data_IF_704802540126
#
_entry.id   IF_704802540126
#
_cell.length_a   1.000
_cell.length_b   1.000
_cell.length_c   1.000
_cell.angle_alpha   90.00
_cell.angle_beta   90.00
_cell.angle_gamma   90.00
#
_symmetry.space_group_name_H-M   'P 1'
#
loop_
_entity.id
_entity.type
_entity.pdbx_description
1 polymer ?
#
# COMPACT_ATOMS: atom_id res chain seq x y z
N UNK A 1 -6.11 -27.39 0.49
CA UNK A 1 -7.24 -27.02 1.42
C UNK A 1 -7.26 -25.85 1.82
N UNK A 2 -8.07 -25.33 1.26
CA UNK A 2 -8.17 -23.12 1.64
C UNK A 2 -9.09 -23.39 3.59
N UNK A 3 -7.98 -22.99 4.01
CA UNK A 3 -8.10 -23.36 5.46
C UNK A 3 -9.99 -22.25 5.62
N UNK A 4 -11.06 -22.37 6.00
CA UNK A 4 -11.29 -20.95 5.87
C UNK A 4 -11.24 -20.42 7.72
N UNK A 5 -10.82 -19.20 7.78
CA UNK A 5 -10.96 -18.80 8.97
C UNK A 5 -12.24 -17.86 10.12
N UNK A 6 -12.80 -18.65 10.59
CA UNK A 6 -14.30 -18.34 11.20
C UNK A 6 -13.85 -17.05 11.95
N UNK A 7 -14.35 -15.81 11.57
CA UNK A 7 -13.95 -14.29 12.52
C UNK A 7 -15.32 -13.71 12.73
N UNK A 8 -15.08 -12.73 13.78
CA UNK A 8 -16.32 -11.80 13.84
C UNK A 8 -16.81 -10.93 12.98
N UNK A 9 -15.84 -10.82 12.01
CA UNK A 9 -16.45 -10.39 10.51
C UNK A 9 -17.01 -11.24 9.89
N UNK A 10 -17.55 -12.38 9.53
CA UNK A 10 -18.58 -13.68 8.92
C UNK A 10 -19.81 -13.03 8.98
N UNK A 11 -20.09 -12.02 10.01
CA UNK A 11 -21.55 -12.05 10.25
C UNK A 11 -22.01 -10.76 9.34
N UNK A 12 -21.09 -10.68 8.86
CA UNK A 12 -21.83 -9.27 8.09
C UNK A 12 -22.17 -9.01 6.67
N UNK A 13 -23.18 -7.96 6.27
CA UNK A 13 -23.45 -8.50 5.53
C UNK A 13 -22.69 -7.53 3.84
N UNK A 14 -21.97 -8.47 3.48
CA UNK A 14 -20.09 -7.80 3.13
C UNK A 14 -20.27 -8.55 1.63
N UNK A 15 -19.53 -8.62 0.75
CA UNK A 15 -19.30 -9.32 -0.75
C UNK A 15 -18.81 -10.45 -0.21
N UNK A 16 -19.06 -11.36 -0.59
CA UNK A 16 -18.42 -13.09 -0.15
C UNK A 16 -17.01 -13.06 -0.05
N UNK A 17 -15.66 -12.14 -1.32
CA UNK A 17 -15.02 -11.99 -1.26
C UNK A 17 -13.92 -11.39 0.47
N UNK A 18 -14.63 -10.26 1.05
CA UNK A 18 -14.32 -10.09 2.04
C UNK A 18 -14.95 -10.68 3.01
N UNK A 19 -15.73 -11.26 3.01
CA UNK A 19 -15.84 -12.26 3.80
C UNK A 19 -14.93 -13.83 4.23
N UNK A 20 -14.64 -14.42 3.07
CA UNK A 20 -13.58 -15.23 2.48
C UNK A 20 -12.51 -14.79 2.06
N UNK A 21 -11.50 -14.15 2.00
CA UNK A 21 -10.52 -13.56 1.42
C UNK A 21 -9.76 -14.73 1.42
N UNK A 22 -8.66 -14.67 0.19
CA UNK A 22 -7.83 -15.51 -0.55
C UNK A 22 -6.37 -14.80 0.31
N UNK A 23 -6.30 -16.10 1.25
CA UNK A 23 -4.85 -16.16 1.98
C UNK A 23 -3.62 -16.03 1.10
N UNK A 24 -3.06 -14.62 1.20
CA UNK A 24 -1.84 -14.87 0.26
C UNK A 24 -0.19 -15.30 0.99
N UNK A 25 0.85 -15.49 0.95
CA UNK A 25 1.70 -15.22 1.69
C UNK A 25 2.82 -14.22 1.04
N UNK A 26 3.85 -13.46 1.83
CA UNK A 26 3.91 -12.18 1.36
C UNK A 26 5.14 -12.15 0.72
N UNK A 27 5.62 -13.71 0.70
CA UNK A 27 7.04 -13.67 0.00
C UNK A 27 7.36 -13.65 -1.59
N UNK A 28 5.85 -14.61 -1.76
CA UNK A 28 5.64 -15.24 -3.12
C UNK A 28 5.45 -14.11 -4.40
N UNK A 29 5.96 -14.22 -5.83
CA UNK A 29 6.39 -13.17 -6.32
C UNK A 29 5.36 -13.07 -7.13
N UNK A 30 3.82 -13.92 -6.96
CA UNK A 30 2.70 -13.43 -7.25
C UNK A 30 2.26 -12.16 -6.70
N UNK A 31 2.11 -12.28 -5.27
CA UNK A 31 1.82 -11.25 -4.21
C UNK A 31 2.27 -9.72 -4.35
N UNK A 32 3.92 -9.92 -4.40
CA UNK A 32 4.58 -8.65 -5.06
C UNK A 32 4.00 -8.19 -6.37
N UNK A 33 4.11 -8.17 -7.58
CA UNK A 33 3.06 -8.43 -8.69
C UNK A 33 1.64 -7.46 -8.34
N UNK A 34 1.21 -8.43 -7.64
CA UNK A 34 -0.67 -8.07 -7.29
C UNK A 34 -0.26 -6.45 -6.71
N UNK A 35 0.60 -6.37 -5.56
CA UNK A 35 0.79 -5.09 -4.87
C UNK A 35 1.23 -4.37 -5.65
N UNK A 36 1.97 -4.29 -6.67
CA UNK A 36 2.57 -3.12 -7.71
C UNK A 36 1.49 -2.75 -8.51
N UNK A 37 0.95 -3.58 -9.18
CA UNK A 37 -0.01 -3.90 -10.26
C UNK A 37 -0.85 -2.77 -9.86
N UNK A 38 -1.51 -3.24 -8.09
CA UNK A 38 -2.39 -2.44 -7.66
C UNK A 38 -2.33 -1.13 -6.94
N UNK A 39 -0.78 -1.05 -6.83
CA UNK A 39 -0.56 0.49 -6.20
C UNK A 39 -0.19 1.30 -7.60
N UNK A 40 -0.26 0.83 -8.83
CA UNK A 40 0.08 1.45 -10.26
C UNK A 40 -1.44 2.26 -10.88
N UNK A 41 -2.46 1.18 -10.61
CA UNK A 41 -3.57 0.90 -10.96
C UNK A 41 -4.33 2.72 -10.14
N UNK A 42 -4.18 2.20 -8.87
CA UNK A 42 -4.78 3.39 -8.10
C UNK A 42 -4.00 4.47 -7.91
N UNK A 43 -2.87 4.68 -8.54
CA UNK A 43 -2.28 6.21 -9.23
C UNK A 43 -1.44 6.45 -7.90
N UNK A 44 -0.84 5.39 -7.49
CA UNK A 44 0.35 5.64 -6.36
C UNK A 44 -0.05 5.86 -4.69
N UNK A 45 -1.45 5.23 -4.86
CA UNK A 45 -2.07 5.47 -3.30
C UNK A 45 -1.39 5.18 -2.07
N UNK A 46 -1.64 6.02 -1.08
CA UNK A 46 -0.82 5.38 0.36
C UNK A 46 -0.96 4.47 0.89
N UNK A 47 -0.11 3.94 1.60
CA UNK A 47 -0.16 2.39 2.30
C UNK A 47 -1.24 2.36 2.61
N UNK A 48 -2.54 2.88 3.62
CA UNK A 48 -3.83 2.57 4.11
C UNK A 48 -4.96 2.33 2.94
N UNK A 49 -4.80 3.17 1.82
CA UNK A 49 -5.12 2.98 0.61
C UNK A 49 -5.28 1.05 0.17
N UNK A 50 -3.97 1.32 -0.03
CA UNK A 50 -3.75 -0.45 -0.40
C UNK A 50 -3.82 -0.94 0.09
N UNK A 51 -3.81 -1.44 1.44
CA UNK A 51 -4.06 -1.69 2.50
C UNK A 51 -5.86 -2.31 2.68
N UNK A 52 -6.53 -0.71 2.50
CA UNK A 52 -8.12 -1.33 2.19
C UNK A 52 -8.48 -1.85 1.42
N UNK A 53 -7.93 -1.19 -0.17
CA UNK A 53 -8.12 -2.32 -1.55
C UNK A 53 -7.78 -3.66 -1.34
N UNK A 54 -7.00 -3.49 -1.24
CA UNK A 54 -6.42 -5.38 -1.02
C UNK A 54 -7.43 -6.26 -0.43
N UNK A 55 -8.00 -5.79 1.27
CA UNK A 55 -8.38 -6.64 2.15
C UNK A 55 -9.96 -7.16 1.47
N UNK A 56 -10.42 -5.97 0.56
CA UNK A 56 -11.66 -6.25 -0.50
C UNK A 56 -11.63 -7.89 -0.71
N UNK A 57 -10.55 -8.73 -1.34
CA UNK A 57 -10.39 -9.45 -1.80
C UNK A 57 -9.27 -10.44 -1.09
N UNK A 58 -8.31 -9.96 -0.85
CA UNK A 58 -6.79 -10.64 -0.69
C UNK A 58 -6.37 -10.43 1.12
N UNK A 59 -5.98 -11.62 1.73
CA UNK A 59 -5.35 -11.26 3.37
C UNK A 59 -4.06 -11.48 3.15
N UNK A 60 -3.14 -10.48 2.69
CA UNK A 60 -1.50 -11.24 2.75
C UNK A 60 -1.26 -11.04 4.06
N UNK A 61 -0.25 -12.38 4.56
CA UNK A 61 0.44 -12.46 5.98
C UNK A 61 1.40 -11.45 6.24
N UNK A 62 1.32 -10.28 7.03
CA UNK A 62 1.91 -9.65 7.59
C UNK A 62 1.71 -8.75 6.33
N UNK A 63 0.82 -8.20 6.10
CA UNK A 63 0.36 -7.28 4.30
C UNK A 63 0.93 -6.35 4.87
N UNK A 64 0.70 -5.74 6.03
CA UNK A 64 1.42 -4.29 6.51
C UNK A 64 2.88 -3.96 6.31
N UNK A 65 3.47 -4.47 6.45
CA UNK A 65 5.11 -4.54 6.48
C UNK A 65 5.65 -4.84 5.28
N UNK A 66 5.18 -5.95 4.81
CA UNK A 66 5.34 -5.98 3.10
C UNK A 66 4.94 -5.27 2.10
N UNK A 67 3.75 -4.29 2.33
CA UNK A 67 3.84 -3.41 1.28
C UNK A 67 4.31 -2.15 1.41
N UNK A 68 4.75 -1.49 2.72
CA UNK A 68 5.33 -0.75 3.33
C UNK A 68 6.71 -0.79 2.56
N UNK A 69 7.47 -1.81 2.71
CA UNK A 69 8.46 -2.48 1.95
C UNK A 69 8.35 -2.18 0.54
N UNK A 70 7.75 -2.71 -0.05
CA UNK A 70 7.10 -2.70 -1.42
C UNK A 70 7.21 -0.61 -2.26
N UNK A 71 6.16 0.14 -1.64
CA UNK A 71 6.15 1.54 -1.44
C UNK A 71 7.25 2.21 -1.13
N UNK A 72 8.16 1.94 -0.41
CA UNK A 72 9.20 2.94 -0.44
C UNK A 72 10.48 2.18 -1.22
N UNK A 73 9.91 1.46 -1.96
CA UNK A 73 11.04 1.54 -3.37
C UNK A 73 10.27 1.69 -4.48
N UNK A 74 9.00 2.56 -4.87
CA UNK A 74 8.73 2.97 -5.45
C UNK A 74 9.22 4.38 -5.46
N UNK A 75 9.36 4.85 -6.59
CA UNK A 75 10.29 5.95 -7.37
C UNK A 75 9.41 6.87 -6.99
N UNK A 76 8.43 6.83 -7.99
CA UNK A 76 7.60 8.05 -7.98
C UNK A 76 6.83 8.53 -6.46
N UNK A 77 6.16 7.38 -5.59
CA UNK A 77 6.18 7.84 -4.14
C UNK A 77 7.38 8.17 -3.50
N UNK A 78 8.63 8.04 -3.33
CA UNK A 78 9.76 8.52 -3.04
C UNK A 78 10.13 9.82 -3.50
N UNK A 79 9.89 10.19 -4.47
CA UNK A 79 10.23 11.55 -5.60
C UNK A 79 9.05 12.67 -4.61
N UNK A 80 7.75 12.00 -4.68
CA UNK A 80 6.44 12.53 -3.39
C UNK A 80 6.83 12.81 -2.20
N UNK A 81 7.73 11.99 -1.43
CA UNK A 81 8.01 12.38 -0.24
C UNK A 81 9.41 13.09 0.34
N UNK A 82 10.08 13.08 -1.47
CA UNK A 82 11.26 13.93 -1.02
C UNK A 82 11.10 15.70 -0.31
N UNK A 83 11.45 15.66 0.38
CA UNK A 83 12.37 17.00 1.12
C UNK A 83 12.54 18.06 -0.08
N UNK A 84 11.69 19.25 0.22
CA UNK A 84 12.33 20.42 -0.44
C UNK A 84 13.54 21.10 -0.52
N UNK A 85 14.56 20.99 -1.18
CA UNK A 85 15.68 21.38 -0.85
C UNK A 85 15.95 22.95 -0.02
N UNK A 86 15.93 22.79 1.07
CA UNK A 86 16.30 24.56 1.73
C UNK A 86 17.07 24.90 1.18
N UNK A 87 17.23 26.10 0.20
CA UNK A 87 17.77 26.70 -0.40
C UNK A 87 17.93 27.89 0.38
N UNK A 88 19.43 28.27 0.94
CA UNK A 88 19.50 29.49 2.03
C UNK A 88 18.96 30.58 0.97
N UNK A 89 18.11 31.45 1.17
CA UNK A 89 17.44 32.73 0.17
C UNK A 89 19.33 33.17 0.19
N UNK A 90 19.70 33.72 -0.46
CA UNK A 90 20.94 35.14 -0.26
C UNK A 90 19.96 36.04 0.19
N UNK A 91 20.71 36.96 0.85
CA UNK A 91 20.21 38.46 1.37
C UNK A 91 19.87 38.92 0.45
N UNK A 92 18.56 40.17 0.16
CA UNK A 92 18.51 40.38 -0.69
C UNK A 92 19.39 42.00 -0.84
N UNK A 93 19.63 42.43 -1.67
CA UNK A 93 20.72 43.33 -1.87
C UNK A 93 19.93 45.23 -1.40
N UNK A 94 20.64 45.65 -0.74
CA UNK A 94 20.35 46.68 -0.55
C UNK A 94 19.67 47.87 -1.26
N UNK A 95 18.71 48.82 -1.26
CA UNK A 95 17.93 49.83 -2.03
C UNK A 95 19.13 50.38 -1.79
N UNK A 96 19.61 51.34 -2.96
CA UNK A 96 20.18 52.04 -3.15
C UNK A 96 20.23 53.46 -3.10
#
# INVERSE_FOLDING_TARGET
MCKILKSRVSNRVDSENFRFPIILPNEHSVTKKLVIETHEKLCHVSLQGLLCSLREKYWILGGRRFIRSMISRCVICRKHRSKALDVKNPALPLDR
#
